data_IF_220273313123
#
_entry.id   IF_220273313123
#
_cell.length_a   1.000
_cell.length_b   1.000
_cell.length_c   1.000
_cell.angle_alpha   90.00
_cell.angle_beta   90.00
_cell.angle_gamma   90.00
#
_symmetry.space_group_name_H-M   'P 1'
#
loop_
_entity.id
_entity.type
_entity.pdbx_description
1 polymer ?
2 non-polymer ?
3 non-polymer ?
4 non-polymer ?
5 non-polymer ?
6 non-polymer ?
7 non-polymer ?
8 water ?
#
# COMPACT_ATOMS: atom_id res chain seq x y z
N UNK A 4 9.43 -25.95 12.36
CA UNK A 4 8.72 -25.30 13.46
C UNK A 4 9.61 -24.26 14.15
N UNK A 5 9.80 -23.11 13.50
CA UNK A 5 10.78 -22.12 13.93
C UNK A 5 10.22 -21.21 15.03
N UNK A 6 11.15 -20.61 15.77
CA UNK A 6 10.86 -19.80 16.94
C UNK A 6 11.34 -18.36 16.73
N UNK A 7 10.50 -17.39 17.07
CA UNK A 7 10.87 -15.98 17.07
C UNK A 7 10.77 -15.45 18.49
N UNK A 8 11.74 -14.61 18.87
CA UNK A 8 11.82 -14.08 20.22
C UNK A 8 11.56 -12.58 20.20
N UNK A 9 11.02 -12.07 21.29
CA UNK A 9 11.03 -10.65 21.56
C UNK A 9 12.03 -10.41 22.68
N UNK A 10 13.02 -9.56 22.44
CA UNK A 10 14.07 -9.35 23.43
C UNK A 10 13.77 -8.22 24.41
N UNK A 11 12.66 -7.50 24.23
CA UNK A 11 12.26 -6.53 25.23
C UNK A 11 11.38 -7.16 26.29
N UNK A 12 10.63 -8.20 25.92
CA UNK A 12 9.65 -8.86 26.76
C UNK A 12 9.93 -10.33 27.03
N UNK A 13 10.88 -10.94 26.31
CA UNK A 13 11.19 -12.36 26.40
C UNK A 13 10.02 -13.24 25.99
N UNK A 14 9.05 -12.68 25.25
CA UNK A 14 7.96 -13.47 24.71
C UNK A 14 8.47 -14.27 23.53
N UNK A 15 8.11 -15.56 23.48
CA UNK A 15 8.51 -16.44 22.40
C UNK A 15 7.27 -16.98 21.71
N UNK A 16 7.33 -17.02 20.37
CA UNK A 16 6.23 -17.52 19.55
C UNK A 16 6.78 -18.53 18.55
N UNK A 17 5.98 -19.56 18.28
CA UNK A 17 6.37 -20.64 17.37
C UNK A 17 5.64 -20.48 16.06
N UNK A 18 6.37 -20.62 14.96
CA UNK A 18 5.87 -20.38 13.62
C UNK A 18 5.82 -21.70 12.87
N UNK A 19 4.61 -22.15 12.54
CA UNK A 19 4.40 -23.25 11.60
C UNK A 19 3.70 -22.79 10.33
N UNK A 20 3.28 -21.52 10.27
CA UNK A 20 2.61 -21.01 9.08
C UNK A 20 3.56 -20.94 7.88
N UNK A 21 4.85 -20.67 8.11
CA UNK A 21 5.82 -20.57 7.03
C UNK A 21 5.90 -21.84 6.20
N UNK A 22 5.52 -22.98 6.78
CA UNK A 22 5.50 -24.24 6.04
C UNK A 22 4.55 -24.16 4.85
N UNK A 23 3.42 -23.46 5.01
CA UNK A 23 2.47 -23.27 3.90
C UNK A 23 3.03 -22.34 2.83
N UNK A 24 4.12 -21.62 3.11
CA UNK A 24 4.70 -20.73 2.10
C UNK A 24 5.17 -21.54 0.90
N UNK A 25 5.21 -20.87 -0.25
CA UNK A 25 5.34 -21.55 -1.52
C UNK A 25 6.39 -20.86 -2.38
N UNK A 26 6.31 -19.52 -2.47
CA UNK A 26 7.16 -18.70 -3.32
C UNK A 26 8.46 -18.35 -2.60
N UNK A 27 9.43 -17.87 -3.39
CA UNK A 27 10.81 -17.71 -2.95
C UNK A 27 11.08 -16.28 -2.50
N UNK A 28 12.03 -16.14 -1.56
CA UNK A 28 12.32 -14.86 -0.91
C UNK A 28 13.40 -14.05 -1.60
N UNK A 29 14.26 -14.68 -2.40
CA UNK A 29 15.47 -14.06 -2.87
C UNK A 29 16.71 -14.50 -2.12
N UNK A 30 16.53 -14.94 -0.88
CA UNK A 30 17.66 -15.37 -0.05
C UNK A 30 18.00 -16.82 -0.32
N UNK A 31 19.25 -17.17 -0.07
CA UNK A 31 19.68 -18.56 -0.08
C UNK A 31 20.26 -18.89 1.28
N UNK A 32 20.71 -20.13 1.45
CA UNK A 32 21.40 -20.47 2.70
C UNK A 32 22.68 -19.66 2.89
N UNK A 33 23.29 -19.18 1.82
CA UNK A 33 24.57 -18.49 1.91
C UNK A 33 24.51 -17.00 1.56
N UNK A 34 23.30 -16.42 1.42
CA UNK A 34 23.22 -14.97 1.25
C UNK A 34 21.83 -14.46 1.62
N UNK A 35 21.79 -13.46 2.48
CA UNK A 35 20.54 -12.85 2.88
C UNK A 35 20.36 -11.57 2.11
N UNK A 36 19.17 -11.43 1.51
CA UNK A 36 18.79 -10.28 0.72
C UNK A 36 17.60 -9.54 1.34
N UNK A 37 17.47 -9.64 2.67
CA UNK A 37 16.37 -9.01 3.36
C UNK A 37 16.30 -7.48 3.28
N UNK A 38 17.31 -6.84 2.69
CA UNK A 38 17.31 -5.40 2.52
C UNK A 38 17.29 -4.96 1.06
N UNK A 39 17.18 -5.90 0.12
CA UNK A 39 16.93 -5.52 -1.27
C UNK A 39 15.48 -5.07 -1.39
N UNK A 40 15.26 -3.93 -2.04
CA UNK A 40 13.93 -3.31 -2.04
C UNK A 40 12.92 -4.11 -2.87
N UNK A 41 13.29 -4.49 -4.10
CA UNK A 41 12.42 -5.30 -4.97
C UNK A 41 13.05 -6.67 -5.18
N UNK A 42 12.35 -7.75 -4.84
CA UNK A 42 12.93 -9.09 -4.96
C UNK A 42 12.40 -9.86 -6.16
N UNK A 43 13.26 -10.14 -7.13
CA UNK A 43 12.84 -10.93 -8.29
C UNK A 43 13.59 -12.26 -8.32
N UNK A 52 1.14 -13.31 -19.06
CA UNK A 52 0.26 -14.42 -19.43
C UNK A 52 0.76 -15.72 -18.78
N UNK A 53 -0.18 -16.52 -18.27
CA UNK A 53 0.11 -17.76 -17.56
C UNK A 53 -0.80 -18.87 -18.09
N UNK A 54 -0.24 -20.07 -18.27
CA UNK A 54 -0.92 -21.19 -18.89
C UNK A 54 -1.93 -21.84 -17.93
N UNK A 55 -2.78 -22.69 -18.50
CA UNK A 55 -3.84 -23.33 -17.72
C UNK A 55 -3.30 -24.47 -16.88
N UNK A 56 -2.19 -25.09 -17.29
CA UNK A 56 -1.50 -26.04 -16.43
C UNK A 56 -1.17 -25.40 -15.09
N UNK A 57 -0.68 -24.16 -15.12
CA UNK A 57 -0.27 -23.49 -13.91
C UNK A 57 -1.45 -23.02 -13.07
N UNK A 58 -2.64 -22.94 -13.66
CA UNK A 58 -3.71 -22.22 -12.97
C UNK A 58 -4.49 -23.08 -11.98
N UNK A 59 -4.66 -24.39 -12.24
CA UNK A 59 -5.52 -25.16 -11.35
C UNK A 59 -4.93 -25.36 -9.96
N UNK A 60 -3.67 -25.78 -9.79
CA UNK A 60 -3.13 -25.86 -8.42
C UNK A 60 -3.35 -24.58 -7.62
N UNK A 61 -3.18 -23.42 -8.27
CA UNK A 61 -3.40 -22.14 -7.62
C UNK A 61 -4.87 -21.93 -7.26
N UNK A 62 -5.80 -22.32 -8.14
CA UNK A 62 -7.20 -22.27 -7.76
C UNK A 62 -7.50 -23.29 -6.67
N UNK A 63 -6.97 -24.51 -6.82
CA UNK A 63 -7.16 -25.56 -5.83
C UNK A 63 -6.69 -25.12 -4.44
N UNK A 64 -5.41 -24.75 -4.34
CA UNK A 64 -4.87 -24.24 -3.08
C UNK A 64 -5.76 -23.16 -2.49
N UNK A 65 -6.04 -22.10 -3.26
CA UNK A 65 -6.87 -21.01 -2.76
C UNK A 65 -8.24 -21.51 -2.29
N UNK A 66 -8.90 -22.32 -3.11
CA UNK A 66 -10.26 -22.73 -2.77
C UNK A 66 -10.28 -23.68 -1.57
N UNK A 67 -9.22 -24.46 -1.39
CA UNK A 67 -9.15 -25.36 -0.24
C UNK A 67 -9.05 -24.57 1.06
N UNK A 68 -8.35 -23.43 1.06
CA UNK A 68 -8.24 -22.68 2.30
C UNK A 68 -9.42 -21.75 2.51
N UNK A 69 -10.10 -21.35 1.44
CA UNK A 69 -11.31 -20.54 1.60
C UNK A 69 -12.45 -21.36 2.20
N UNK A 70 -12.60 -22.62 1.77
CA UNK A 70 -13.63 -23.45 2.38
C UNK A 70 -13.21 -23.91 3.76
N UNK A 71 -11.91 -24.20 3.93
CA UNK A 71 -11.40 -24.45 5.27
C UNK A 71 -11.68 -23.27 6.19
N UNK A 72 -11.77 -22.05 5.63
CA UNK A 72 -11.95 -20.86 6.44
C UNK A 72 -13.37 -20.78 7.03
N UNK A 73 -14.39 -21.06 6.22
CA UNK A 73 -15.78 -20.95 6.68
C UNK A 73 -16.25 -22.25 7.32
N UNK A 74 -15.29 -23.07 7.77
CA UNK A 74 -15.58 -24.30 8.52
C UNK A 74 -16.42 -25.28 7.69
N UNK A 75 -16.14 -25.33 6.39
CA UNK A 75 -16.81 -26.26 5.46
C UNK A 75 -15.79 -26.84 4.48
N UNK A 76 -14.67 -27.32 5.01
CA UNK A 76 -13.61 -27.89 4.19
C UNK A 76 -14.02 -29.29 3.72
N UNK A 77 -14.04 -29.49 2.40
CA UNK A 77 -14.20 -30.81 1.82
C UNK A 77 -15.63 -31.25 1.57
N UNK A 78 -16.62 -30.53 2.09
CA UNK A 78 -18.01 -30.96 1.99
C UNK A 78 -18.46 -30.88 0.54
N UNK A 79 -19.78 -31.03 0.32
CA UNK A 79 -20.31 -31.07 -1.03
C UNK A 79 -19.97 -29.79 -1.79
N UNK A 80 -20.32 -28.63 -1.23
CA UNK A 80 -20.12 -27.38 -1.96
C UNK A 80 -18.66 -27.17 -2.34
N UNK A 81 -17.73 -27.72 -1.56
CA UNK A 81 -16.31 -27.63 -1.89
C UNK A 81 -15.99 -28.47 -3.13
N UNK A 82 -16.31 -29.76 -3.09
CA UNK A 82 -16.01 -30.62 -4.23
C UNK A 82 -16.70 -30.13 -5.50
N UNK A 83 -17.90 -29.56 -5.37
CA UNK A 83 -18.57 -29.00 -6.53
C UNK A 83 -17.80 -27.79 -7.06
N UNK A 84 -17.29 -26.94 -6.16
CA UNK A 84 -16.61 -25.72 -6.58
C UNK A 84 -15.26 -26.03 -7.19
N UNK A 85 -14.55 -27.03 -6.68
CA UNK A 85 -13.32 -27.48 -7.32
C UNK A 85 -13.61 -27.98 -8.73
N UNK A 86 -14.60 -28.87 -8.86
CA UNK A 86 -15.02 -29.35 -10.16
C UNK A 86 -15.47 -28.18 -11.05
N UNK A 87 -16.24 -27.26 -10.49
CA UNK A 87 -16.73 -26.11 -11.24
C UNK A 87 -15.57 -25.29 -11.81
N UNK A 88 -14.60 -24.94 -10.97
CA UNK A 88 -13.46 -24.14 -11.44
C UNK A 88 -12.60 -24.96 -12.40
N UNK A 89 -12.32 -26.22 -12.04
CA UNK A 89 -11.60 -27.11 -12.93
C UNK A 89 -12.23 -27.10 -14.32
N UNK A 90 -13.53 -27.35 -14.39
CA UNK A 90 -14.22 -27.35 -15.68
C UNK A 90 -14.06 -26.02 -16.41
N UNK A 91 -14.24 -24.91 -15.69
CA UNK A 91 -14.17 -23.61 -16.35
C UNK A 91 -12.76 -23.27 -16.83
N UNK A 92 -11.72 -23.74 -16.12
CA UNK A 92 -10.36 -23.52 -16.61
C UNK A 92 -10.07 -24.39 -17.83
N UNK A 93 -10.74 -25.53 -17.95
CA UNK A 93 -10.69 -26.25 -19.22
C UNK A 93 -11.34 -25.41 -20.32
N UNK A 94 -12.53 -24.88 -20.04
CA UNK A 94 -13.33 -24.25 -21.08
C UNK A 94 -12.71 -22.92 -21.54
N UNK A 95 -12.21 -22.12 -20.60
CA UNK A 95 -11.70 -20.77 -20.90
C UNK A 95 -10.23 -20.58 -20.62
N UNK A 96 -9.56 -21.51 -19.94
CA UNK A 96 -8.18 -21.36 -19.46
C UNK A 96 -8.03 -20.16 -18.54
N UNK A 97 -9.14 -19.72 -17.93
CA UNK A 97 -9.17 -18.86 -16.76
C UNK A 97 -10.41 -19.22 -15.96
N UNK A 98 -10.80 -18.36 -15.01
CA UNK A 98 -12.04 -18.57 -14.28
C UNK A 98 -12.40 -17.28 -13.55
N UNK A 99 -13.51 -17.34 -12.81
CA UNK A 99 -14.10 -16.18 -12.17
C UNK A 99 -14.37 -16.49 -10.70
N UNK A 100 -14.05 -15.54 -9.83
CA UNK A 100 -14.23 -15.73 -8.40
C UNK A 100 -15.66 -15.38 -7.98
N UNK A 101 -16.18 -16.12 -7.00
CA UNK A 101 -17.39 -15.67 -6.32
C UNK A 101 -17.14 -14.35 -5.61
N UNK A 102 -18.22 -13.58 -5.42
CA UNK A 102 -18.12 -12.35 -4.63
C UNK A 102 -17.47 -12.61 -3.28
N UNK A 103 -17.78 -13.76 -2.67
CA UNK A 103 -17.25 -14.13 -1.37
C UNK A 103 -15.78 -14.53 -1.46
N UNK A 104 -15.43 -15.31 -2.48
CA UNK A 104 -14.04 -15.66 -2.73
C UNK A 104 -13.20 -14.43 -3.02
N UNK A 105 -13.78 -13.43 -3.69
CA UNK A 105 -13.05 -12.21 -3.99
C UNK A 105 -12.78 -11.40 -2.72
N UNK A 106 -13.71 -11.42 -1.76
CA UNK A 106 -13.55 -10.67 -0.51
C UNK A 106 -12.58 -11.37 0.42
N UNK A 107 -12.62 -12.70 0.44
CA UNK A 107 -11.66 -13.49 1.19
C UNK A 107 -10.24 -13.27 0.65
N UNK A 108 -10.06 -13.42 -0.67
CA UNK A 108 -8.73 -13.27 -1.24
C UNK A 108 -8.15 -11.89 -1.01
N UNK A 109 -8.97 -10.85 -1.16
CA UNK A 109 -8.49 -9.50 -0.93
C UNK A 109 -8.02 -9.35 0.51
N UNK A 110 -8.93 -9.59 1.47
CA UNK A 110 -8.56 -9.42 2.87
C UNK A 110 -7.30 -10.20 3.21
N UNK A 111 -7.11 -11.35 2.55
CA UNK A 111 -6.02 -12.22 2.90
C UNK A 111 -4.72 -11.82 2.21
N UNK A 112 -4.81 -11.22 1.02
CA UNK A 112 -3.65 -10.55 0.44
C UNK A 112 -3.07 -9.51 1.38
N UNK A 113 -3.93 -8.65 1.93
CA UNK A 113 -3.52 -7.69 2.95
C UNK A 113 -2.97 -8.40 4.18
N UNK A 114 -3.71 -9.40 4.68
CA UNK A 114 -3.25 -10.16 5.84
C UNK A 114 -1.83 -10.69 5.65
N UNK A 115 -1.50 -11.14 4.45
CA UNK A 115 -0.18 -11.70 4.17
C UNK A 115 0.87 -10.66 3.78
N UNK A 116 0.49 -9.39 3.69
CA UNK A 116 1.42 -8.35 3.28
C UNK A 116 2.43 -8.20 4.40
N UNK A 117 3.65 -8.69 4.18
CA UNK A 117 4.60 -8.77 5.28
C UNK A 117 5.30 -7.46 5.57
N UNK A 118 5.19 -6.46 4.68
CA UNK A 118 5.77 -5.14 4.94
C UNK A 118 4.79 -4.18 5.60
N UNK A 119 3.58 -4.64 5.93
CA UNK A 119 2.51 -3.76 6.39
C UNK A 119 2.37 -3.84 7.90
N UNK A 120 2.62 -2.72 8.58
CA UNK A 120 2.47 -2.65 10.03
C UNK A 120 1.02 -2.46 10.47
N UNK A 121 0.11 -2.16 9.55
CA UNK A 121 -1.28 -1.87 9.90
C UNK A 121 -2.18 -3.08 9.93
N UNK A 122 -1.63 -4.27 9.82
CA UNK A 122 -2.43 -5.44 9.49
C UNK A 122 -3.34 -5.90 10.59
N UNK A 123 -3.34 -5.28 11.77
CA UNK A 123 -4.29 -5.71 12.78
C UNK A 123 -5.73 -5.46 12.31
N UNK A 124 -5.89 -4.64 11.29
CA UNK A 124 -7.17 -4.22 10.74
C UNK A 124 -7.54 -5.02 9.49
N UNK A 125 -6.84 -6.11 9.23
CA UNK A 125 -6.94 -6.78 7.93
C UNK A 125 -8.34 -7.32 7.67
N UNK A 126 -9.08 -7.67 8.72
CA UNK A 126 -10.41 -8.22 8.51
C UNK A 126 -11.46 -7.15 8.24
N UNK A 127 -11.28 -5.92 8.76
CA UNK A 127 -12.17 -4.79 8.48
C UNK A 127 -11.70 -4.11 7.19
N UNK A 128 -12.10 -4.70 6.07
CA UNK A 128 -11.80 -4.17 4.75
C UNK A 128 -13.08 -4.21 3.92
N UNK A 129 -13.31 -3.14 3.15
CA UNK A 129 -14.47 -3.01 2.28
C UNK A 129 -14.02 -3.34 0.86
N UNK A 130 -14.59 -4.37 0.29
CA UNK A 130 -14.22 -4.79 -1.06
C UNK A 130 -15.26 -4.24 -2.04
N UNK A 131 -14.80 -3.48 -3.02
CA UNK A 131 -15.66 -3.00 -4.09
C UNK A 131 -15.33 -3.81 -5.33
N UNK A 132 -16.27 -4.65 -5.74
CA UNK A 132 -16.15 -5.45 -6.95
C UNK A 132 -16.42 -4.53 -8.14
N UNK A 133 -15.36 -4.16 -8.85
CA UNK A 133 -15.50 -3.40 -10.09
C UNK A 133 -15.24 -4.25 -11.32
N UNK A 134 -15.40 -5.57 -11.21
CA UNK A 134 -15.08 -6.45 -12.34
C UNK A 134 -16.06 -6.33 -13.52
N UNK A 135 -17.13 -5.53 -13.42
CA UNK A 135 -18.01 -5.23 -14.54
C UNK A 135 -17.53 -4.04 -15.36
N UNK A 136 -16.40 -3.44 -14.99
CA UNK A 136 -16.00 -2.18 -15.60
C UNK A 136 -15.41 -2.41 -16.99
N UNK A 137 -15.64 -1.44 -17.88
CA UNK A 137 -15.18 -1.57 -19.26
C UNK A 137 -14.47 -0.36 -19.83
N UNK A 138 -14.46 0.80 -19.16
CA UNK A 138 -13.98 2.04 -19.74
C UNK A 138 -13.23 2.85 -18.69
N UNK A 139 -12.41 3.79 -19.18
CA UNK A 139 -11.73 4.69 -18.26
C UNK A 139 -12.73 5.56 -17.51
N UNK A 140 -13.80 5.99 -18.18
CA UNK A 140 -14.84 6.73 -17.48
C UNK A 140 -15.48 5.88 -16.39
N UNK A 141 -15.74 4.60 -16.67
CA UNK A 141 -16.20 3.70 -15.61
C UNK A 141 -15.18 3.54 -14.49
N UNK A 142 -13.89 3.49 -14.83
CA UNK A 142 -12.87 3.46 -13.78
C UNK A 142 -12.94 4.71 -12.93
N UNK A 143 -12.97 5.87 -13.57
CA UNK A 143 -13.06 7.12 -12.83
C UNK A 143 -14.23 7.08 -11.86
N UNK A 144 -15.40 6.62 -12.33
CA UNK A 144 -16.56 6.58 -11.45
C UNK A 144 -16.32 5.67 -10.25
N UNK A 145 -15.73 4.49 -10.47
CA UNK A 145 -15.47 3.59 -9.35
C UNK A 145 -14.48 4.20 -8.34
N UNK A 146 -13.38 4.79 -8.84
CA UNK A 146 -12.37 5.37 -7.95
C UNK A 146 -12.97 6.49 -7.08
N UNK A 147 -13.72 7.44 -7.69
CA UNK A 147 -14.34 8.52 -6.92
C UNK A 147 -15.24 7.97 -5.83
N UNK A 148 -15.97 6.89 -6.14
CA UNK A 148 -16.80 6.28 -5.13
C UNK A 148 -15.93 5.67 -4.02
N UNK A 149 -14.79 5.12 -4.39
CA UNK A 149 -13.85 4.62 -3.39
C UNK A 149 -13.42 5.77 -2.47
N UNK A 150 -12.86 6.83 -3.05
CA UNK A 150 -12.35 7.97 -2.28
C UNK A 150 -13.43 8.53 -1.36
N UNK A 151 -14.62 8.76 -1.90
CA UNK A 151 -15.67 9.28 -1.03
C UNK A 151 -15.94 8.33 0.13
N UNK A 152 -16.09 7.03 -0.16
CA UNK A 152 -16.40 6.08 0.90
C UNK A 152 -15.27 6.02 1.92
N UNK A 153 -14.07 5.63 1.47
CA UNK A 153 -12.93 5.48 2.38
C UNK A 153 -12.64 6.74 3.18
N UNK A 154 -12.80 7.93 2.58
CA UNK A 154 -12.51 9.17 3.30
C UNK A 154 -13.50 9.38 4.45
N UNK A 155 -14.81 9.21 4.19
CA UNK A 155 -15.81 9.19 5.27
C UNK A 155 -15.65 10.38 6.21
N UNK A 156 -15.37 11.54 5.63
CA UNK A 156 -15.33 12.81 6.35
C UNK A 156 -14.21 12.81 7.41
N UNK A 157 -13.09 12.16 7.10
CA UNK A 157 -11.96 12.07 8.01
C UNK A 157 -11.97 10.88 8.93
N UNK A 158 -13.14 10.25 9.14
CA UNK A 158 -13.18 9.01 9.90
C UNK A 158 -12.90 7.86 8.94
N UNK A 159 -11.61 7.70 8.62
CA UNK A 159 -11.24 6.89 7.47
C UNK A 159 -11.61 5.43 7.67
N UNK A 160 -11.89 4.76 6.55
CA UNK A 160 -12.25 3.36 6.50
C UNK A 160 -11.49 2.69 5.38
N UNK A 161 -11.04 1.46 5.63
CA UNK A 161 -10.21 0.73 4.66
C UNK A 161 -11.07 0.21 3.51
N UNK A 162 -10.52 0.26 2.30
CA UNK A 162 -11.25 -0.28 1.15
C UNK A 162 -10.28 -0.66 0.04
N UNK A 163 -10.78 -1.50 -0.86
CA UNK A 163 -10.09 -1.81 -2.10
C UNK A 163 -11.13 -1.86 -3.23
N UNK A 164 -10.73 -1.45 -4.42
CA UNK A 164 -11.58 -1.49 -5.61
C UNK A 164 -10.90 -2.36 -6.64
N UNK A 165 -11.55 -3.45 -7.03
CA UNK A 165 -10.94 -4.49 -7.86
C UNK A 165 -11.52 -4.45 -9.27
N UNK A 166 -10.71 -4.06 -10.24
CA UNK A 166 -11.08 -4.03 -11.65
C UNK A 166 -10.78 -5.37 -12.32
N UNK A 167 -11.27 -5.59 -13.55
CA UNK A 167 -11.22 -6.93 -14.14
C UNK A 167 -9.80 -7.52 -14.18
N UNK A 168 -9.75 -8.85 -14.03
CA UNK A 168 -8.48 -9.52 -13.98
C UNK A 168 -7.78 -9.48 -15.34
N UNK A 169 -6.45 -9.52 -15.29
CA UNK A 169 -5.69 -9.75 -16.51
C UNK A 169 -6.18 -11.03 -17.16
N UNK A 170 -6.29 -11.01 -18.48
CA UNK A 170 -6.69 -12.21 -19.20
C UNK A 170 -5.58 -12.60 -20.16
N UNK A 171 -5.50 -11.93 -21.29
CA UNK A 171 -4.44 -12.23 -22.24
C UNK A 171 -3.13 -11.59 -21.82
N UNK A 172 -3.19 -10.35 -21.31
CA UNK A 172 -2.00 -9.55 -21.01
C UNK A 172 -1.96 -8.25 -21.79
N UNK A 173 -2.59 -8.20 -22.97
CA UNK A 173 -2.65 -6.99 -23.78
C UNK A 173 -3.91 -6.18 -23.51
N UNK A 174 -4.83 -6.70 -22.68
CA UNK A 174 -6.02 -5.98 -22.23
C UNK A 174 -5.96 -5.95 -20.72
N UNK A 175 -5.21 -4.98 -20.21
CA UNK A 175 -4.96 -4.80 -18.79
C UNK A 175 -5.60 -3.51 -18.32
N UNK A 176 -6.39 -3.59 -17.26
CA UNK A 176 -6.78 -2.40 -16.54
C UNK A 176 -5.62 -1.96 -15.66
N UNK A 177 -5.20 -0.71 -15.81
CA UNK A 177 -4.17 -0.12 -14.97
C UNK A 177 -4.55 1.28 -14.55
N UNK A 178 -4.24 1.63 -13.30
CA UNK A 178 -4.19 3.02 -12.85
C UNK A 178 -2.73 3.44 -12.87
N UNK A 179 -2.39 4.39 -13.76
CA UNK A 179 -0.99 4.77 -13.93
C UNK A 179 -0.44 5.61 -12.79
N UNK A 180 -1.30 6.22 -11.97
CA UNK A 180 -0.84 6.90 -10.76
C UNK A 180 -0.29 5.87 -9.78
N UNK A 181 0.74 6.28 -9.01
CA UNK A 181 1.22 5.41 -7.92
C UNK A 181 0.19 5.37 -6.80
N UNK A 182 -0.38 6.52 -6.45
CA UNK A 182 -1.45 6.64 -5.47
C UNK A 182 -2.55 7.49 -6.08
N UNK A 183 -3.81 7.10 -5.82
CA UNK A 183 -4.95 7.88 -6.32
C UNK A 183 -4.76 9.38 -6.08
N UNK A 184 -4.31 9.76 -4.88
CA UNK A 184 -4.00 11.14 -4.55
C UNK A 184 -2.49 11.25 -4.31
N UNK A 185 -1.82 11.96 -5.21
CA UNK A 185 -0.41 12.30 -5.15
C UNK A 185 -0.24 13.73 -5.62
N UNK A 186 0.64 14.48 -4.96
CA UNK A 186 0.99 15.84 -5.36
C UNK A 186 1.97 15.83 -6.53
N UNK A 187 1.84 16.83 -7.40
CA UNK A 187 2.66 16.90 -8.61
C UNK A 187 4.11 17.25 -8.30
N UNK A 188 5.01 16.80 -9.18
CA UNK A 188 6.39 17.22 -9.16
C UNK A 188 6.87 17.81 -10.48
N UNK A 189 7.31 19.06 -10.45
CA UNK A 189 7.84 19.75 -11.61
C UNK A 189 9.29 20.10 -11.34
N UNK A 190 10.16 19.84 -12.32
CA UNK A 190 11.51 20.37 -12.27
C UNK A 190 11.50 21.83 -12.70
N UNK A 191 12.65 22.48 -12.56
CA UNK A 191 12.75 23.92 -12.81
C UNK A 191 13.82 24.23 -13.85
N UNK A 192 13.95 25.48 -14.32
CA UNK A 192 15.13 25.81 -15.13
C UNK A 192 16.45 25.65 -14.39
N UNK A 193 16.48 26.00 -13.10
CA UNK A 193 17.69 25.84 -12.30
C UNK A 193 17.80 24.45 -11.69
N UNK A 194 17.27 23.43 -12.34
CA UNK A 194 17.48 22.05 -11.92
C UNK A 194 16.77 21.64 -10.64
N UNK A 195 16.40 22.61 -9.80
CA UNK A 195 15.63 22.30 -8.61
C UNK A 195 14.28 21.70 -9.00
N UNK A 196 13.50 21.30 -7.98
CA UNK A 196 12.20 20.66 -8.20
C UNK A 196 11.14 21.28 -7.30
N UNK A 197 10.04 21.72 -7.91
CA UNK A 197 8.86 22.16 -7.19
C UNK A 197 7.87 21.02 -7.07
N UNK A 198 7.18 20.94 -5.92
CA UNK A 198 6.26 19.87 -5.65
C UNK A 198 6.95 18.63 -5.11
N UNK A 199 6.50 17.46 -5.53
CA UNK A 199 7.03 16.21 -5.02
C UNK A 199 8.01 15.66 -6.05
N UNK A 200 9.32 15.68 -5.79
CA UNK A 200 10.27 15.12 -6.78
C UNK A 200 9.97 13.66 -7.12
N UNK A 201 9.27 12.94 -6.26
CA UNK A 201 8.99 11.53 -6.51
C UNK A 201 8.19 11.32 -7.79
N UNK A 202 7.39 12.30 -8.19
CA UNK A 202 6.34 12.11 -9.20
C UNK A 202 6.66 12.82 -10.52
N UNK A 203 7.90 13.26 -10.70
CA UNK A 203 8.23 14.17 -11.80
C UNK A 203 8.05 13.50 -13.15
N UNK A 204 8.46 12.22 -13.26
CA UNK A 204 8.17 11.50 -14.51
C UNK A 204 6.65 11.42 -14.74
N UNK A 205 5.86 11.11 -13.70
CA UNK A 205 4.42 10.94 -13.93
C UNK A 205 3.72 12.27 -14.18
N UNK A 206 4.15 13.34 -13.51
CA UNK A 206 3.61 14.68 -13.76
C UNK A 206 3.84 15.10 -15.20
N UNK A 207 4.94 14.68 -15.81
CA UNK A 207 5.23 15.09 -17.18
C UNK A 207 4.54 14.19 -18.19
N UNK A 208 4.29 12.94 -17.82
CA UNK A 208 3.46 12.06 -18.65
C UNK A 208 2.05 12.64 -18.77
N UNK A 209 1.49 13.13 -17.64
CA UNK A 209 0.19 13.79 -17.66
C UNK A 209 0.20 15.06 -18.49
N UNK A 210 1.24 15.89 -18.32
CA UNK A 210 1.39 17.06 -19.17
C UNK A 210 1.54 16.65 -20.63
N UNK A 211 2.30 15.56 -20.87
CA UNK A 211 2.39 14.99 -22.22
C UNK A 211 1.03 14.59 -22.77
N UNK A 212 0.13 14.11 -21.91
CA UNK A 212 -1.24 13.78 -22.32
C UNK A 212 -2.20 14.95 -22.17
N UNK A 213 -1.68 16.18 -22.12
CA UNK A 213 -2.53 17.34 -22.13
C UNK A 213 -2.98 17.87 -20.79
N UNK A 214 -2.41 17.41 -19.69
CA UNK A 214 -2.74 18.02 -18.40
C UNK A 214 -2.32 19.48 -18.41
N UNK A 215 -3.06 20.29 -17.68
CA UNK A 215 -2.81 21.73 -17.59
C UNK A 215 -2.38 21.98 -16.14
N UNK A 216 -1.09 22.03 -15.92
CA UNK A 216 -0.61 22.02 -14.55
C UNK A 216 -0.75 23.40 -13.93
N UNK A 217 -1.16 23.46 -12.65
CA UNK A 217 -1.11 24.72 -11.91
C UNK A 217 0.26 25.06 -11.36
N UNK A 218 1.29 24.29 -11.75
CA UNK A 218 2.69 24.42 -11.38
C UNK A 218 2.96 25.13 -10.05
N UNK A 219 2.44 24.56 -8.97
CA UNK A 219 2.87 24.90 -7.62
C UNK A 219 3.39 23.67 -6.89
N UNK A 220 3.27 23.68 -5.57
CA UNK A 220 3.80 22.58 -4.76
C UNK A 220 2.80 21.44 -4.71
N UNK A 221 1.81 21.60 -3.84
CA UNK A 221 0.86 20.55 -3.49
C UNK A 221 -0.31 20.57 -4.49
N UNK A 222 0.01 20.19 -5.72
CA UNK A 222 -0.95 20.11 -6.81
C UNK A 222 -1.44 18.66 -6.92
N UNK A 223 -2.69 18.40 -6.53
CA UNK A 223 -3.26 17.06 -6.67
C UNK A 223 -3.22 16.68 -8.15
N UNK A 224 -2.67 15.49 -8.43
CA UNK A 224 -2.51 15.08 -9.82
C UNK A 224 -3.83 14.61 -10.38
N UNK A 225 -3.96 14.54 -11.70
CA UNK A 225 -5.13 13.90 -12.28
C UNK A 225 -4.90 12.40 -12.31
N UNK A 226 -6.00 11.66 -12.37
CA UNK A 226 -5.92 10.23 -12.61
C UNK A 226 -5.62 9.98 -14.08
N UNK A 227 -4.81 8.96 -14.34
CA UNK A 227 -4.56 8.44 -15.68
C UNK A 227 -4.99 6.98 -15.65
N UNK A 228 -6.09 6.67 -16.35
CA UNK A 228 -6.78 5.40 -16.19
C UNK A 228 -6.75 4.65 -17.52
N UNK A 229 -6.15 3.46 -17.51
CA UNK A 229 -6.08 2.58 -18.67
C UNK A 229 -7.12 1.47 -18.51
N UNK A 230 -7.96 1.29 -19.52
CA UNK A 230 -9.05 0.32 -19.46
C UNK A 230 -8.94 -0.66 -20.62
N UNK A 231 -9.06 -1.95 -20.31
CA UNK A 231 -8.99 -3.04 -21.28
C UNK A 231 -7.80 -2.88 -22.23
N UNK A 232 -6.65 -2.55 -21.66
CA UNK A 232 -5.43 -2.38 -22.43
C UNK A 232 -5.39 -1.19 -23.36
N UNK A 233 -6.46 -0.40 -23.45
CA UNK A 233 -6.47 0.77 -24.31
C UNK A 233 -5.57 1.87 -23.74
N UNK A 234 -5.35 2.92 -24.55
CA UNK A 234 -4.59 4.06 -24.09
C UNK A 234 -5.30 4.75 -22.92
N UNK A 235 -4.58 5.25 -21.93
CA UNK A 235 -5.20 5.80 -20.73
C UNK A 235 -5.68 7.24 -20.93
N UNK A 236 -6.57 7.66 -20.02
CA UNK A 236 -7.29 8.92 -20.16
C UNK A 236 -7.30 9.69 -18.84
N UNK A 237 -7.34 11.02 -18.94
CA UNK A 237 -7.17 11.91 -17.79
C UNK A 237 -8.50 12.25 -17.13
N UNK A 238 -8.54 12.19 -15.80
CA UNK A 238 -9.73 12.62 -15.07
C UNK A 238 -9.34 13.26 -13.75
N UNK A 239 -9.73 14.52 -13.56
CA UNK A 239 -9.48 15.25 -12.32
C UNK A 239 -10.54 14.87 -11.28
N UNK A 240 -10.11 14.19 -10.22
CA UNK A 240 -10.92 13.89 -9.02
C UNK A 240 -11.58 15.16 -8.52
N UNK A 241 -12.90 15.19 -8.32
CA UNK A 241 -13.53 16.44 -7.84
C UNK A 241 -12.92 16.86 -6.51
N UNK A 242 -12.48 18.11 -6.40
CA UNK A 242 -11.67 18.51 -5.23
C UNK A 242 -12.41 18.39 -3.92
N UNK A 243 -13.75 18.48 -3.94
CA UNK A 243 -14.52 18.26 -2.72
C UNK A 243 -14.31 16.87 -2.13
N UNK A 244 -13.88 15.91 -2.94
CA UNK A 244 -13.60 14.57 -2.47
C UNK A 244 -12.16 14.41 -2.00
N UNK A 245 -11.32 15.44 -2.12
CA UNK A 245 -9.90 15.35 -1.78
C UNK A 245 -9.70 16.05 -0.45
N UNK A 246 -9.69 15.26 0.62
CA UNK A 246 -9.50 15.81 1.96
C UNK A 246 -8.03 16.11 2.16
N UNK A 247 -7.73 17.31 2.65
CA UNK A 247 -6.36 17.75 2.87
C UNK A 247 -6.22 18.34 4.28
N UNK A 248 -5.10 18.03 4.93
CA UNK A 248 -4.80 18.51 6.27
C UNK A 248 -3.68 19.54 6.20
N UNK A 249 -3.96 20.82 6.46
CA UNK A 249 -2.87 21.80 6.58
C UNK A 249 -2.11 21.55 7.87
N UNK A 250 -0.80 21.65 7.79
CA UNK A 250 0.09 21.21 8.88
C UNK A 250 0.48 22.41 9.73
N UNK A 251 0.04 22.41 10.98
CA UNK A 251 0.48 23.38 11.97
C UNK A 251 1.10 22.66 13.16
N UNK A 252 1.82 23.42 13.97
CA UNK A 252 2.47 22.88 15.16
C UNK A 252 1.78 23.40 16.42
N UNK A 253 1.74 22.58 17.48
CA UNK A 253 1.07 22.99 18.71
C UNK A 253 1.92 23.85 19.64
N UNK A 254 3.03 24.40 19.12
CA UNK A 254 3.86 25.33 19.87
C UNK A 254 4.35 26.44 18.95
N UNK A 255 4.96 26.04 17.84
CA UNK A 255 5.65 26.93 16.91
C UNK A 255 4.62 27.54 15.95
N UNK A 256 4.28 28.82 16.17
CA UNK A 256 3.33 29.49 15.28
C UNK A 256 3.93 29.74 13.90
N UNK A 257 5.24 29.90 13.80
CA UNK A 257 5.84 30.03 12.48
C UNK A 257 5.66 28.77 11.65
N UNK A 258 5.29 27.65 12.28
CA UNK A 258 5.08 26.41 11.54
C UNK A 258 3.93 26.54 10.53
N UNK A 259 2.89 27.31 10.86
CA UNK A 259 1.86 27.57 9.86
C UNK A 259 2.46 28.25 8.63
N UNK A 260 3.29 29.27 8.85
CA UNK A 260 3.93 29.99 7.76
C UNK A 260 4.78 29.09 6.88
N UNK A 261 5.17 27.92 7.37
CA UNK A 261 5.81 26.94 6.51
C UNK A 261 4.92 26.57 5.33
N UNK A 262 3.60 26.61 5.53
CA UNK A 262 2.66 26.37 4.45
C UNK A 262 2.71 24.95 3.92
N UNK A 263 2.67 23.99 4.83
CA UNK A 263 2.66 22.58 4.44
C UNK A 263 1.26 22.00 4.62
N UNK A 264 1.00 20.94 3.86
CA UNK A 264 -0.24 20.20 3.93
C UNK A 264 -0.04 18.86 3.25
N UNK A 265 -0.81 17.88 3.69
CA UNK A 265 -0.83 16.56 3.08
C UNK A 265 -2.27 16.13 2.91
N UNK A 266 -2.48 15.15 2.05
CA UNK A 266 -3.79 14.57 1.87
C UNK A 266 -4.06 13.51 2.92
N UNK A 267 -5.34 13.37 3.27
CA UNK A 267 -5.71 12.47 4.35
C UNK A 267 -5.60 11.01 3.97
N UNK A 268 -5.82 10.69 2.70
CA UNK A 268 -6.16 9.33 2.27
C UNK A 268 -5.00 8.73 1.49
N UNK A 269 -4.28 7.74 2.07
CA UNK A 269 -3.25 7.04 1.29
C UNK A 269 -3.88 5.89 0.55
N UNK A 270 -3.67 5.82 -0.76
CA UNK A 270 -4.49 4.90 -1.57
C UNK A 270 -3.59 4.44 -2.69
N UNK A 271 -2.95 3.29 -2.47
CA UNK A 271 -2.00 2.74 -3.42
C UNK A 271 -2.73 2.13 -4.59
N UNK A 272 -2.23 2.41 -5.79
CA UNK A 272 -2.93 2.05 -7.01
C UNK A 272 -2.08 1.30 -8.01
N UNK A 273 -0.76 1.16 -7.79
CA UNK A 273 0.14 0.65 -8.80
C UNK A 273 0.56 -0.78 -8.52
N UNK A 274 -0.17 -1.49 -7.66
CA UNK A 274 0.18 -2.84 -7.26
C UNK A 274 -0.73 -3.87 -7.88
N UNK A 275 -0.27 -5.10 -7.87
CA UNK A 275 -0.96 -6.22 -8.46
C UNK A 275 -1.45 -7.15 -7.35
N UNK A 276 -2.74 -7.44 -7.39
CA UNK A 276 -3.43 -8.32 -6.45
C UNK A 276 -3.57 -9.70 -7.10
N UNK A 277 -3.03 -10.71 -6.44
CA UNK A 277 -3.05 -12.08 -6.93
C UNK A 277 -3.95 -12.91 -6.03
N UNK A 278 -4.95 -13.57 -6.63
CA UNK A 278 -5.89 -14.43 -5.92
C UNK A 278 -6.07 -15.70 -6.74
N UNK A 279 -5.86 -16.86 -6.10
CA UNK A 279 -6.00 -18.13 -6.80
C UNK A 279 -5.39 -18.16 -8.19
N UNK A 280 -4.21 -17.57 -8.35
CA UNK A 280 -3.56 -17.56 -9.65
C UNK A 280 -4.11 -16.58 -10.66
N UNK A 281 -5.09 -15.76 -10.26
CA UNK A 281 -5.69 -14.74 -11.11
C UNK A 281 -5.16 -13.37 -10.75
N UNK A 282 -4.76 -12.60 -11.76
CA UNK A 282 -4.03 -11.35 -11.58
C UNK A 282 -4.93 -10.16 -11.81
N UNK A 283 -5.06 -9.31 -10.79
CA UNK A 283 -5.74 -8.03 -10.91
C UNK A 283 -4.67 -6.94 -10.90
N UNK A 284 -4.45 -6.33 -12.07
CA UNK A 284 -3.49 -5.27 -12.29
C UNK A 284 -3.99 -3.90 -11.85
N UNK A 285 -5.29 -3.76 -11.60
CA UNK A 285 -5.89 -2.52 -11.13
C UNK A 285 -6.65 -2.89 -9.88
N UNK A 286 -6.13 -2.48 -8.73
CA UNK A 286 -6.75 -2.83 -7.47
C UNK A 286 -6.46 -1.82 -6.38
N UNK A 287 -6.70 -0.51 -6.59
CA UNK A 287 -6.31 0.48 -5.58
C UNK A 287 -6.90 0.18 -4.20
N UNK A 288 -6.02 0.24 -3.18
CA UNK A 288 -6.40 -0.03 -1.81
C UNK A 288 -6.02 1.17 -0.95
N UNK A 289 -6.85 1.44 0.05
CA UNK A 289 -6.67 2.62 0.87
C UNK A 289 -6.83 2.24 2.33
N UNK A 290 -6.04 2.89 3.20
CA UNK A 290 -6.32 2.80 4.61
C UNK A 290 -6.25 4.15 5.29
N UNK A 291 -5.27 4.34 6.18
CA UNK A 291 -4.93 5.64 6.72
C UNK A 291 -3.42 5.66 6.99
N UNK A 292 -2.92 6.84 7.32
CA UNK A 292 -1.47 7.01 7.46
C UNK A 292 -1.00 6.67 8.86
N UNK A 293 0.15 6.02 8.92
CA UNK A 293 1.01 6.20 10.07
C UNK A 293 1.71 7.55 9.94
N UNK A 294 1.87 8.26 11.06
CA UNK A 294 2.39 9.62 10.98
C UNK A 294 3.73 9.72 10.27
N UNK A 295 4.61 8.70 10.45
CA UNK A 295 5.98 8.81 9.97
C UNK A 295 6.07 8.84 8.44
N UNK A 296 5.17 8.15 7.72
CA UNK A 296 5.27 8.18 6.26
C UNK A 296 5.18 9.60 5.72
N UNK A 297 4.46 10.50 6.40
CA UNK A 297 4.41 11.90 5.98
C UNK A 297 5.57 12.70 6.57
N UNK A 298 5.69 12.70 7.90
CA UNK A 298 6.65 13.59 8.54
C UNK A 298 8.09 13.19 8.29
N UNK A 299 8.37 11.89 8.27
CA UNK A 299 9.74 11.40 8.10
C UNK A 299 10.10 11.27 6.63
N UNK A 300 9.38 10.41 5.90
CA UNK A 300 9.79 10.03 4.54
C UNK A 300 9.39 11.09 3.51
N UNK A 301 8.07 11.29 3.34
CA UNK A 301 7.55 12.32 2.45
C UNK A 301 8.25 13.67 2.68
N UNK A 302 8.12 14.19 3.89
CA UNK A 302 8.64 15.53 4.19
C UNK A 302 10.16 15.60 4.31
N UNK A 303 10.86 14.52 4.69
CA UNK A 303 12.28 14.66 5.03
C UNK A 303 13.26 13.77 4.26
N UNK A 304 12.81 12.82 3.44
CA UNK A 304 13.74 12.18 2.51
C UNK A 304 14.46 13.26 1.71
N UNK A 305 15.76 13.08 1.50
CA UNK A 305 16.50 14.07 0.72
C UNK A 305 15.94 14.20 -0.68
N UNK A 306 15.48 13.11 -1.27
CA UNK A 306 14.93 13.11 -2.62
C UNK A 306 13.41 13.31 -2.64
N UNK A 307 12.81 13.72 -1.51
CA UNK A 307 11.40 14.10 -1.48
C UNK A 307 11.29 15.59 -1.15
N UNK A 308 10.36 15.98 -0.27
CA UNK A 308 10.13 17.41 -0.02
C UNK A 308 11.31 18.06 0.72
N UNK A 309 12.03 17.29 1.53
CA UNK A 309 13.33 17.67 2.07
C UNK A 309 13.27 19.02 2.79
N UNK A 310 12.55 19.01 3.91
CA UNK A 310 12.26 20.26 4.63
C UNK A 310 13.06 20.39 5.91
N UNK A 311 13.98 19.46 6.20
CA UNK A 311 14.78 19.57 7.41
C UNK A 311 15.59 20.85 7.42
N UNK A 312 16.02 21.33 6.24
CA UNK A 312 16.76 22.59 6.16
C UNK A 312 15.95 23.75 6.73
N UNK A 313 14.68 23.84 6.33
CA UNK A 313 13.87 25.01 6.65
C UNK A 313 13.30 24.96 8.07
N UNK A 314 12.88 23.77 8.51
CA UNK A 314 12.40 23.65 9.89
C UNK A 314 13.53 23.91 10.88
N UNK A 315 14.73 23.40 10.59
CA UNK A 315 15.85 23.65 11.48
C UNK A 315 16.24 25.12 11.48
N UNK A 316 16.10 25.80 10.33
CA UNK A 316 16.38 27.23 10.28
C UNK A 316 15.49 27.98 11.25
N UNK A 317 14.17 27.83 11.10
CA UNK A 317 13.19 28.50 11.93
C UNK A 317 13.26 28.06 13.39
N UNK A 318 13.75 26.86 13.66
CA UNK A 318 13.90 26.42 15.04
C UNK A 318 15.10 27.06 15.73
N UNK A 319 15.96 27.77 14.99
CA UNK A 319 17.19 28.38 15.51
C UNK A 319 18.14 27.33 16.08
N UNK A 320 18.62 26.46 15.18
CA UNK A 320 19.43 25.31 15.56
C UNK A 320 20.85 25.41 15.04
N UNK A 321 21.79 24.85 15.79
CA UNK A 321 23.19 24.74 15.38
C UNK A 321 23.29 23.79 14.21
N UNK A 322 23.32 24.33 12.99
CA UNK A 322 23.35 23.53 11.77
C UNK A 322 24.76 23.37 11.21
N UNK A 323 25.73 24.04 11.83
CA UNK A 323 27.12 23.92 11.39
C UNK A 323 27.59 22.46 11.47
N UNK A 324 27.34 21.81 12.59
CA UNK A 324 27.89 20.50 12.86
C UNK A 324 26.87 19.42 12.55
N UNK A 325 27.36 18.28 12.07
CA UNK A 325 26.51 17.10 11.98
C UNK A 325 26.02 16.69 13.37
N UNK A 326 26.92 16.64 14.35
CA UNK A 326 26.76 16.08 15.68
C UNK A 326 25.92 16.91 16.62
N UNK A 327 25.36 18.05 16.17
CA UNK A 327 24.35 18.73 16.99
C UNK A 327 23.00 18.02 16.97
N UNK A 328 22.82 17.05 16.05
CA UNK A 328 21.53 16.36 15.86
C UNK A 328 20.41 17.35 15.55
N UNK A 329 20.74 18.40 14.79
CA UNK A 329 19.70 19.35 14.39
C UNK A 329 18.71 18.69 13.45
N UNK A 330 19.18 17.80 12.58
CA UNK A 330 18.25 17.01 11.76
C UNK A 330 17.31 16.19 12.63
N UNK A 331 17.82 15.57 13.70
CA UNK A 331 16.97 14.75 14.55
C UNK A 331 15.95 15.60 15.28
N UNK A 332 16.40 16.76 15.78
CA UNK A 332 15.54 17.64 16.55
C UNK A 332 14.37 18.15 15.71
N UNK A 333 14.67 18.66 14.51
CA UNK A 333 13.60 19.09 13.60
C UNK A 333 12.76 17.93 13.09
N UNK A 334 13.27 16.70 13.18
CA UNK A 334 12.47 15.60 12.66
C UNK A 334 11.35 15.24 13.64
N UNK A 335 11.67 15.23 14.94
CA UNK A 335 10.63 14.99 15.95
C UNK A 335 9.57 16.11 15.91
N UNK A 336 10.00 17.39 15.89
CA UNK A 336 9.03 18.50 15.82
C UNK A 336 8.09 18.36 14.62
N UNK A 337 8.63 18.02 13.44
CA UNK A 337 7.82 17.87 12.25
C UNK A 337 6.77 16.78 12.43
N UNK A 338 7.16 15.65 13.05
CA UNK A 338 6.18 14.59 13.21
C UNK A 338 5.17 14.90 14.31
N UNK A 339 5.56 15.68 15.32
CA UNK A 339 4.58 16.17 16.30
C UNK A 339 3.50 16.98 15.60
N UNK A 340 3.89 17.70 14.54
CA UNK A 340 3.03 18.64 13.84
C UNK A 340 2.06 17.92 12.94
N UNK A 341 2.53 16.88 12.23
CA UNK A 341 1.66 16.12 11.36
C UNK A 341 0.59 15.43 12.19
N UNK A 342 1.00 14.74 13.26
CA UNK A 342 0.01 14.10 14.13
C UNK A 342 -0.97 15.12 14.70
N UNK A 343 -0.43 16.18 15.33
CA UNK A 343 -1.31 17.18 15.92
C UNK A 343 -2.29 17.75 14.90
N UNK A 344 -1.84 17.98 13.67
CA UNK A 344 -2.71 18.61 12.68
C UNK A 344 -3.81 17.66 12.26
N UNK A 345 -3.44 16.42 11.93
CA UNK A 345 -4.42 15.42 11.51
C UNK A 345 -5.47 15.18 12.60
N UNK A 346 -5.04 15.12 13.86
CA UNK A 346 -5.94 14.81 14.97
C UNK A 346 -6.89 15.95 15.29
N UNK A 347 -6.44 17.21 15.17
CA UNK A 347 -7.30 18.35 15.43
C UNK A 347 -8.40 18.48 14.38
N UNK A 348 -8.17 17.94 13.18
CA UNK A 348 -9.15 17.95 12.11
C UNK A 348 -9.97 16.66 12.04
N UNK A 349 -9.89 15.83 13.08
CA UNK A 349 -10.69 14.61 13.17
C UNK A 349 -10.46 13.70 11.97
N UNK A 350 -9.24 13.72 11.43
CA UNK A 350 -8.84 12.87 10.31
C UNK A 350 -7.98 11.73 10.85
N UNK A 351 -8.34 10.49 10.51
CA UNK A 351 -7.71 9.32 11.09
C UNK A 351 -6.22 9.31 10.77
N UNK A 352 -5.40 9.14 11.81
CA UNK A 352 -3.96 8.94 11.65
C UNK A 352 -3.48 8.20 12.89
N UNK A 353 -2.43 7.40 12.73
CA UNK A 353 -1.88 6.62 13.83
C UNK A 353 -0.42 7.05 14.03
N UNK A 354 0.03 7.07 15.27
CA UNK A 354 1.42 7.43 15.56
C UNK A 354 2.26 6.17 15.56
N UNK A 355 3.57 6.31 15.33
CA UNK A 355 4.39 5.11 15.09
C UNK A 355 4.54 4.25 16.34
N UNK A 356 4.25 4.81 17.53
CA UNK A 356 4.23 4.01 18.76
C UNK A 356 2.96 3.16 18.84
N UNK A 357 1.79 3.81 18.69
CA UNK A 357 0.54 3.06 18.70
C UNK A 357 0.48 2.04 17.57
N UNK A 358 0.94 2.42 16.37
CA UNK A 358 0.91 1.48 15.25
C UNK A 358 1.76 0.24 15.53
N UNK A 359 2.97 0.43 16.06
CA UNK A 359 3.86 -0.71 16.26
C UNK A 359 3.42 -1.58 17.42
N UNK A 360 2.87 -0.98 18.48
CA UNK A 360 2.28 -1.79 19.54
C UNK A 360 1.18 -2.70 19.00
N UNK A 361 0.22 -2.12 18.26
CA UNK A 361 -0.87 -2.94 17.75
C UNK A 361 -0.35 -4.06 16.87
N UNK A 362 0.73 -3.82 16.12
CA UNK A 362 1.31 -4.88 15.31
C UNK A 362 1.91 -6.01 16.14
N UNK A 363 2.49 -5.71 17.31
CA UNK A 363 2.87 -6.81 18.20
C UNK A 363 1.62 -7.55 18.67
N UNK A 364 0.59 -6.81 19.06
CA UNK A 364 -0.66 -7.44 19.50
C UNK A 364 -1.25 -8.27 18.39
N UNK A 365 -1.21 -7.76 17.15
CA UNK A 365 -1.61 -8.55 15.98
C UNK A 365 -0.74 -9.78 15.83
N UNK A 366 0.57 -9.63 16.01
CA UNK A 366 1.47 -10.76 15.84
C UNK A 366 1.08 -11.91 16.77
N UNK A 367 0.76 -11.59 18.03
CA UNK A 367 0.29 -12.61 18.97
C UNK A 367 -0.92 -13.35 18.43
N UNK A 368 -1.89 -12.61 17.87
CA UNK A 368 -3.09 -13.24 17.34
C UNK A 368 -2.75 -14.20 16.20
N UNK A 369 -2.01 -13.71 15.20
CA UNK A 369 -1.67 -14.55 14.05
C UNK A 369 -0.91 -15.81 14.47
N UNK A 370 0.01 -15.71 15.43
CA UNK A 370 0.71 -16.93 15.85
C UNK A 370 -0.21 -17.87 16.60
N UNK A 371 -1.20 -17.34 17.30
CA UNK A 371 -2.14 -18.17 18.05
C UNK A 371 -3.19 -18.81 17.15
N UNK A 372 -4.02 -17.99 16.50
CA UNK A 372 -5.13 -18.50 15.71
C UNK A 372 -4.76 -18.72 14.25
N UNK A 373 -3.46 -18.80 13.93
CA UNK A 373 -3.04 -19.03 12.54
C UNK A 373 -1.66 -19.65 12.46
N UNK A 374 -0.94 -19.69 13.59
CA UNK A 374 0.39 -20.29 13.64
C UNK A 374 1.53 -19.49 13.06
N UNK A 375 1.38 -18.19 12.84
CA UNK A 375 2.45 -17.40 12.29
C UNK A 375 1.94 -16.11 11.68
N UNK A 376 2.89 -15.24 11.38
CA UNK A 376 2.62 -13.92 10.80
C UNK A 376 3.85 -13.51 10.01
N UNK A 377 3.81 -13.55 8.69
CA UNK A 377 4.97 -13.08 7.91
C UNK A 377 5.20 -11.60 8.16
N UNK A 378 6.45 -11.22 8.36
CA UNK A 378 6.74 -9.84 8.74
C UNK A 378 8.15 -9.47 8.26
N UNK A 379 8.28 -8.28 7.68
CA UNK A 379 9.52 -7.81 7.09
C UNK A 379 10.02 -6.72 8.04
N UNK A 380 11.00 -7.09 8.88
CA UNK A 380 11.53 -6.17 9.89
C UNK A 380 12.02 -4.87 9.26
N UNK A 381 12.65 -4.95 8.08
CA UNK A 381 13.26 -3.78 7.45
C UNK A 381 12.22 -2.70 7.17
N UNK A 382 11.01 -3.14 6.82
CA UNK A 382 9.87 -2.28 6.54
C UNK A 382 8.97 -2.08 7.75
N UNK A 383 8.88 -3.06 8.67
CA UNK A 383 8.00 -2.89 9.83
C UNK A 383 8.53 -1.80 10.77
N UNK A 384 9.84 -1.71 10.93
CA UNK A 384 10.41 -0.80 11.93
C UNK A 384 10.26 0.62 11.42
N UNK A 385 9.59 1.51 12.18
CA UNK A 385 9.37 2.88 11.66
C UNK A 385 10.68 3.59 11.41
N UNK A 386 10.68 4.59 10.52
CA UNK A 386 11.94 5.23 10.10
C UNK A 386 12.49 6.28 11.04
N UNK A 387 11.93 6.42 12.23
CA UNK A 387 12.53 7.24 13.28
C UNK A 387 12.28 6.53 14.59
N UNK A 388 13.11 6.83 15.58
CA UNK A 388 13.00 6.26 16.92
C UNK A 388 12.79 4.74 16.88
N UNK A 389 13.52 4.08 15.99
CA UNK A 389 13.33 2.64 15.82
C UNK A 389 13.26 1.86 17.12
N UNK A 390 14.28 2.02 17.99
CA UNK A 390 14.38 1.07 19.08
C UNK A 390 13.57 1.48 20.30
N UNK A 391 12.99 2.68 20.34
CA UNK A 391 11.97 2.90 21.35
C UNK A 391 10.61 2.36 20.91
N UNK A 392 10.50 1.78 19.68
CA UNK A 392 9.23 1.11 19.36
C UNK A 392 9.37 -0.39 19.58
N UNK A 393 8.29 -1.04 20.03
CA UNK A 393 8.39 -2.47 20.40
C UNK A 393 8.71 -3.41 19.25
N UNK A 394 8.53 -3.01 17.99
CA UNK A 394 8.89 -3.95 16.91
C UNK A 394 10.40 -4.02 16.66
N UNK A 395 11.17 -3.03 17.10
CA UNK A 395 12.61 -3.12 16.94
C UNK A 395 13.13 -4.39 17.61
N UNK A 396 12.61 -4.68 18.80
CA UNK A 396 13.06 -5.77 19.66
C UNK A 396 12.38 -7.09 19.36
N UNK A 397 11.65 -7.18 18.24
CA UNK A 397 10.84 -8.34 17.93
C UNK A 397 11.41 -9.02 16.69
N UNK A 398 11.82 -10.27 16.86
CA UNK A 398 12.24 -11.07 15.72
C UNK A 398 11.05 -11.41 14.83
N UNK A 399 11.30 -11.42 13.52
CA UNK A 399 10.24 -11.62 12.54
C UNK A 399 10.76 -12.55 11.46
N UNK A 400 9.99 -13.61 11.20
CA UNK A 400 10.19 -14.48 10.06
C UNK A 400 9.45 -13.89 8.86
N UNK A 401 10.17 -13.69 7.76
CA UNK A 401 9.56 -13.24 6.52
C UNK A 401 9.44 -14.42 5.57
N UNK A 402 8.25 -14.58 5.00
CA UNK A 402 7.97 -15.57 4.00
C UNK A 402 6.76 -15.08 3.20
N UNK A 403 6.56 -15.70 2.03
CA UNK A 403 5.62 -15.21 1.03
C UNK A 403 4.44 -16.16 0.99
N UNK A 404 3.29 -15.68 1.45
CA UNK A 404 2.05 -16.43 1.39
C UNK A 404 1.13 -15.80 0.36
N UNK A 405 0.26 -16.62 -0.19
CA UNK A 405 -0.70 -16.14 -1.16
C UNK A 405 -2.10 -16.45 -0.63
N UNK A 406 -3.13 -15.62 -0.97
CA UNK A 406 -3.19 -14.38 -1.77
C UNK A 406 -2.19 -13.26 -1.37
N UNK A 407 -1.79 -12.42 -2.33
CA UNK A 407 -0.73 -11.46 -2.05
C UNK A 407 -0.83 -10.24 -2.96
N UNK A 408 -0.25 -9.14 -2.47
CA UNK A 408 -0.02 -7.93 -3.27
C UNK A 408 1.42 -7.98 -3.79
N UNK A 409 1.58 -7.91 -5.11
CA UNK A 409 2.87 -7.91 -5.76
C UNK A 409 3.13 -6.57 -6.44
N UNK A 410 4.40 -6.23 -6.56
CA UNK A 410 4.80 -5.11 -7.39
C UNK A 410 4.62 -5.49 -8.85
N UNK A 411 4.55 -4.47 -9.69
CA UNK A 411 4.43 -4.66 -11.13
C UNK A 411 5.08 -3.46 -11.81
N UNK A 412 5.58 -3.63 -13.03
CA UNK A 412 6.20 -2.50 -13.74
C UNK A 412 5.22 -1.36 -13.99
N UNK A 413 5.78 -0.19 -14.25
CA UNK A 413 4.96 0.96 -14.59
C UNK A 413 4.38 0.78 -16.00
N UNK A 414 3.11 1.16 -16.20
CA UNK A 414 2.47 0.87 -17.50
C UNK A 414 3.18 1.48 -18.69
N UNK A 415 3.69 2.71 -18.55
CA UNK A 415 4.34 3.35 -19.68
C UNK A 415 5.62 2.66 -20.10
N UNK A 416 6.14 1.73 -19.29
CA UNK A 416 7.28 0.93 -19.68
C UNK A 416 6.89 -0.32 -20.45
N UNK A 417 5.63 -0.73 -20.40
CA UNK A 417 5.18 -2.00 -20.93
C UNK A 417 4.08 -1.88 -21.97
N UNK A 418 3.49 -0.70 -22.13
CA UNK A 418 2.26 -0.54 -22.90
C UNK A 418 2.59 -0.32 -24.37
N UNK A 419 2.13 -1.25 -25.21
CA UNK A 419 2.18 -1.08 -26.66
C UNK A 419 1.07 -0.10 -27.04
N UNK A 420 1.46 1.08 -27.55
CA UNK A 420 0.61 2.28 -27.49
C UNK A 420 -0.51 2.37 -28.53
N UNK A 421 -0.16 2.67 -29.79
CA UNK A 421 -1.10 2.71 -30.91
C UNK A 421 -2.07 3.90 -30.79
N UNK A 422 -1.53 5.09 -30.58
CA UNK A 422 -2.37 6.26 -30.48
C UNK A 422 -1.59 7.48 -30.06
X LIG B 1 2.87 -1.06 3.49
X LIG B 1 0.58 1.06 7.23
X LIG B 1 -3.63 -0.37 5.24
X LIG B 1 -1.25 -3.28 2.23
X LIG B 1 2.60 -0.23 4.57
X LIG B 1 3.50 0.74 5.18
X LIG B 1 2.89 1.34 6.20
X LIG B 1 1.56 0.76 6.31
X LIG B 1 3.47 2.45 7.10
X LIG B 1 4.90 1.06 4.67
X LIG B 1 4.66 1.86 3.39
X LIG B 1 5.94 2.48 2.93
X LIG B 1 6.78 2.83 3.82
X LIG B 1 6.11 2.63 1.69
X LIG B 1 -0.77 0.87 7.02
X LIG B 1 -1.83 1.37 7.85
X LIG B 1 -2.99 0.96 7.32
X LIG B 1 -2.70 0.21 6.10
X LIG B 1 -1.61 2.21 9.14
X LIG B 1 -4.39 1.30 7.91
X LIG B 1 -5.41 0.45 7.75
X LIG B 1 -3.37 -1.25 4.22
X LIG B 1 -4.36 -1.88 3.34
X LIG B 1 -3.70 -2.70 2.49
X LIG B 1 -2.28 -2.60 2.84
X LIG B 1 -5.87 -1.55 3.44
X LIG B 1 -4.17 -3.62 1.34
X LIG B 1 -5.47 -3.89 1.11
X LIG B 1 0.06 -2.93 2.27
X LIG B 1 1.10 -3.45 1.42
X LIG B 1 2.25 -2.85 1.76
X LIG B 1 1.96 -1.90 2.84
X LIG B 1 0.94 -4.52 0.33
X LIG B 1 3.63 -3.13 1.10
X LIG B 1 3.86 -2.12 -0.02
X LIG B 1 5.24 -2.23 -0.62
X LIG B 1 5.86 -3.33 -0.55
X LIG B 1 5.69 -1.22 -1.22
X LIG B 1 1.44 -0.17 5.31
X LIG B 1 -1.33 0.16 5.96
X LIG B 1 -2.13 -1.73 3.87
X LIG B 1 0.60 -1.99 3.13
X LIG B 1 -0.29 -1.33 4.93
X LIG C 1 10.69 0.61 5.04
X LIG C 1 9.52 1.19 4.64
X LIG C 1 8.42 1.11 5.43
X LIG C 1 9.45 1.84 3.46
X LIG C 1 10.54 1.93 2.65
X LIG C 1 10.47 2.54 1.56
X LIG C 1 11.74 1.34 3.04
X LIG C 1 11.80 0.68 4.26
X LIG C 1 12.84 1.39 2.26
X LIG C 1 12.96 0.10 4.67
X LIG C 1 13.87 0.34 2.44
X LIG C 1 14.19 0.17 3.92
X LIG C 1 15.16 0.64 1.68
X LIG C 1 15.60 1.92 2.16
X LIG C 1 16.27 -0.38 1.97
X LIG C 1 17.59 -0.06 1.26
X LIG C 1 15.85 -1.72 1.68
X LIG D 1 -1.90 3.28 1.82
X LIG D 1 -3.02 2.54 1.46
X LIG D 1 1.21 2.93 2.26
X LIG D 1 0.88 1.58 2.19
X LIG D 1 1.31 0.77 1.15
X LIG D 1 2.14 1.29 0.19
X LIG D 1 2.48 2.63 0.26
X LIG D 1 2.03 3.45 1.27
X LIG D 1 3.37 3.21 -0.79
X LIG D 1 -1.56 2.98 3.15
X LIG D 1 -0.40 3.56 3.88
X LIG D 1 5.58 2.87 -1.43
X LIG D 1 6.65 1.82 -1.62
X LIG D 1 7.68 2.38 -2.56
X LIG D 1 9.00 2.53 -2.17
X LIG D 1 9.93 3.04 -3.07
X LIG D 1 9.51 3.39 -4.35
X LIG D 1 8.18 3.23 -4.72
X LIG D 1 7.26 2.72 -3.84
X LIG D 1 10.68 3.17 -6.35
X LIG D 1 11.69 3.69 -7.32
X LIG D 1 12.13 3.01 -8.46
X LIG D 1 13.06 3.80 -9.10
X LIG D 1 -2.44 2.07 3.62
X LIG D 1 0.79 3.74 3.29
X LIG D 1 -0.55 3.89 5.10
X LIG D 1 4.30 2.19 -1.25
X LIG D 1 10.40 3.89 -5.24
X LIG D 1 10.12 2.07 -6.60
X LIG D 1 12.33 4.88 -7.24
X LIG D 1 -3.31 1.84 2.61
X LIG D 1 13.13 4.92 -8.31
X LIG E 1 -3.62 0.47 13.03
X LIG E 1 -3.24 1.63 13.32
X LIG E 1 -3.73 -0.43 13.90
X LIG E 1 -3.96 0.15 11.60
X LIG F 1 17.32 -13.35 4.48
X LIG G 1 4.99 6.31 1.61
X LIG G 1 5.83 7.57 1.36
X LIG G 1 7.35 7.31 1.23
X LIG G 1 7.81 6.60 -0.04
X LIG G 1 8.96 7.32 -0.73
X LIG G 1 3.83 6.63 2.40
X LIG G 1 5.34 8.24 0.20
X LIG G 1 7.79 6.51 2.33
X LIG G 1 8.30 5.31 0.34
X LIG G 1 9.72 8.12 0.19
#
# INVERSE_FOLDING_TARGET
CPRFLKVKNWETDVVLTDTLHLKSTLETGCTEHICMGSIMLPSQHTRKPEDVATKDQLFPLAKEFLDQYYSSIKRFGSKAHMDRLEEVNKEIESTSTYQLKDTELIYGAKHAWRNASRCVGRIQWSKLQVFDARDCTTAHGMFNYICNHVKYATNKGNLRSAITIFPQRTDGKHDFRVWNSQLIRYAGYKQPDGSTLGDPANVQFTEICIQQGWKAPRGRFDVLPLLLQANGNDPELFQIPPELVLEVPIRHPKFDWFKDLGLKWYGLPAVSNMLLEIGGLEFSACPFSGWYMGTEIGVRDYCDNSRYNILEEVAKKMDLDMRKTSSLWKDQALVEINIAVLYSFQSDKVTIVDHHSATESFIKHMENEYRCRGGCPADWVWIVPPMSGSITPVFHQEMLNYRLTPSFEYQPDPWNTHVWKG
HEM CHA CHB CHC CHD C1A C2A C3A C4A CMA CAA CBA CGA O1A O2A C1B C2B C3B C4B CMB CAB CBB C1C C2C C3C C4C CMC CAC CBC C1D C2D C3D C4D CMD CAD CBD CGD O1D O2D NA NB NC ND FE
H4B N1 C2 N2 N3 C4 O4 C4A C8A N5 N8 C6 C7 C9 O9 C10 C11 O10
A1BT0 C04 C05 C11 C12 C13 C14 C15 C16 C17 C03 C06 C19 C20 C21 C22 C23 C24 C25 C26 C28 C33 C34 C35 N02 N07 N08 N18 N27 N29 N32 O01 O31
ACT C O OXT CH3
ZN ZN
XYL C1 C2 C3 C4 C5 O1 O2 O3 O4 O5
#
